data_IF_764387017510
#
_entry.id   IF_764387017510
#
_cell.length_a   1.000
_cell.length_b   1.000
_cell.length_c   1.000
_cell.angle_alpha   90.00
_cell.angle_beta   90.00
_cell.angle_gamma   90.00
#
_symmetry.space_group_name_H-M   'P 1'
#
loop_
_entity.id
_entity.type
_entity.pdbx_description
1 polymer ?
#
# COMPACT_ATOMS: atom_id res chain seq x y z
N UNK A 1 -14.07 -1.76 -7.16
CA UNK A 1 -14.07 -1.75 -5.08
C UNK A 1 -12.42 -1.89 -5.17
N UNK A 2 -11.57 -0.65 -4.37
CA UNK A 2 -9.86 -0.70 -4.18
C UNK A 2 -10.31 -1.24 -2.87
N UNK A 3 -8.64 -2.24 -2.74
CA UNK A 3 -8.63 -2.10 -1.41
C UNK A 3 -7.23 -2.06 -1.85
N UNK A 4 -6.63 -1.10 -0.83
CA UNK A 4 -6.04 -0.16 -0.36
C UNK A 4 -5.01 -0.76 0.84
N UNK A 5 -3.79 -1.69 0.63
CA UNK A 5 -2.63 -1.72 1.54
C UNK A 5 -1.47 -0.76 1.89
N UNK A 6 -1.66 -0.45 3.27
CA UNK A 6 -0.59 0.66 3.62
C UNK A 6 0.55 -0.14 4.64
N UNK A 7 1.79 -0.21 4.69
CA UNK A 7 2.47 -1.04 5.70
C UNK A 7 2.30 0.28 6.64
N UNK A 8 2.06 -0.55 8.19
CA UNK A 8 1.95 0.57 9.40
C UNK A 8 2.78 0.03 10.13
N UNK A 9 3.33 1.18 11.12
CA UNK A 9 4.40 0.83 12.71
C UNK A 9 3.56 1.71 13.67
N UNK A 10 3.21 1.43 15.01
CA UNK A 10 2.90 2.26 15.65
C UNK A 10 1.82 3.13 14.96
N UNK A 11 0.92 2.50 14.65
CA UNK A 11 -0.61 2.85 13.88
C UNK A 11 0.20 4.55 12.99
N UNK A 12 1.20 4.53 12.39
CA UNK A 12 1.55 5.30 11.52
C UNK A 12 2.38 4.60 10.43
N UNK A 13 2.01 5.58 9.49
CA UNK A 13 2.67 4.65 8.13
C UNK A 13 4.39 4.20 8.33
N UNK A 14 4.68 2.83 7.78
CA UNK A 14 6.17 2.33 8.06
C UNK A 14 7.50 2.92 7.18
N UNK A 15 8.17 3.24 7.61
CA UNK A 15 8.79 4.23 6.68
C UNK A 15 9.99 3.01 6.02
N UNK A 16 9.38 2.02 6.05
CA UNK A 16 10.12 0.88 5.47
C UNK A 16 9.22 -0.41 5.18
N UNK A 17 8.86 -0.54 3.36
CA UNK A 17 7.92 -1.43 3.11
C UNK A 17 8.14 -2.60 3.30
N UNK A 18 9.76 -3.54 2.94
CA UNK A 18 9.91 -4.68 3.01
C UNK A 18 9.42 -5.44 4.62
N UNK A 19 10.37 -4.12 5.30
CA UNK A 19 10.09 -4.77 6.61
C UNK A 19 9.58 -4.98 7.53
N UNK A 20 7.62 -4.34 7.16
CA UNK A 20 6.76 -4.17 7.34
C UNK A 20 5.94 -5.26 8.34
N UNK A 21 5.88 -6.05 9.16
CA UNK A 21 4.95 -6.93 9.50
C UNK A 21 3.51 -6.55 9.68
N UNK A 22 2.95 -5.99 9.60
CA UNK A 22 1.74 -5.11 9.69
C UNK A 22 1.15 -4.00 8.53
N UNK A 23 -0.11 -4.57 8.08
CA UNK A 23 -0.58 -3.15 6.67
C UNK A 23 -1.90 -3.57 7.71
N UNK A 24 -2.46 -1.84 7.11
CA UNK A 24 -3.63 -1.54 7.51
C UNK A 24 -4.22 -1.56 6.01
N UNK A 25 -5.40 -2.20 6.08
CA UNK A 25 -6.32 -2.45 4.92
C UNK A 25 -7.39 -1.59 4.89
N UNK A 26 -7.86 -0.82 3.61
CA UNK A 26 -8.98 -0.39 3.94
C UNK A 26 -9.67 -0.40 2.71
N UNK A 27 -10.70 -1.05 2.66
CA UNK A 27 -11.43 -0.93 1.02
C UNK A 27 -12.55 -0.17 0.90
N UNK A 28 -12.66 0.16 -0.06
CA UNK A 28 -12.93 1.60 -0.77
C UNK A 28 -14.24 1.17 -2.06
N UNK A 29 -15.44 1.37 -1.62
CA UNK A 29 -16.69 1.36 -3.02
C UNK A 29 -17.17 2.89 -3.10
N UNK A 30 -17.33 3.23 -4.32
CA UNK A 30 -18.16 4.47 -4.58
C UNK A 30 -17.36 5.34 -4.00
N UNK A 31 -15.93 5.80 -3.73
CA UNK A 31 -15.12 6.73 -3.35
C UNK A 31 -15.29 7.11 -1.64
N UNK A 32 -15.61 5.90 -1.04
CA UNK A 32 -16.38 5.89 0.57
C UNK A 32 -15.54 4.53 1.00
N UNK A 33 -14.19 4.58 2.23
CA UNK A 33 -14.26 3.61 3.23
C UNK A 33 -15.09 3.25 3.62
N UNK A 34 -15.22 1.95 3.44
CA UNK A 34 -16.29 0.93 3.62
C UNK A 34 -15.82 -0.20 5.14
N UNK A 35 -14.59 0.03 5.04
CA UNK A 35 -14.03 -0.90 6.18
C UNK A 35 -12.94 -0.90 6.24
N UNK A 36 -11.92 -0.88 7.62
CA UNK A 36 -10.86 -0.73 7.78
C UNK A 36 -10.31 -1.94 8.65
N UNK A 37 -9.25 -2.62 8.25
CA UNK A 37 -8.88 -3.78 8.91
C UNK A 37 -7.28 -3.85 9.10
N UNK A 38 -6.66 -4.33 9.79
CA UNK A 38 -5.33 -5.09 9.90
C UNK A 38 -4.98 -6.29 9.51
N UNK A 39 -3.88 -6.62 8.87
CA UNK A 39 -3.69 -8.02 8.03
C UNK A 39 -2.02 -7.80 8.76
N UNK A 40 -1.83 -9.08 9.43
CA UNK A 40 -0.63 -9.60 10.07
C UNK A 40 -0.21 -10.29 8.64
N UNK A 41 1.48 -9.99 8.61
CA UNK A 41 2.13 -11.14 7.45
C UNK A 41 2.64 -11.96 8.55
N UNK A 42 2.47 -13.38 7.58
CA UNK A 42 2.91 -14.63 8.66
C UNK A 42 4.35 -14.79 8.64
N UNK A 43 5.41 -15.23 9.85
CA UNK A 43 5.97 -15.16 10.14
C UNK A 43 7.53 -15.76 8.50
N UNK A 44 7.06 -16.45 8.39
CA UNK A 44 7.51 -17.10 6.42
C UNK A 44 6.31 -17.06 5.51
N UNK A 45 6.89 -16.28 4.42
CA UNK A 45 6.43 -15.95 3.25
C UNK A 45 6.69 -17.39 2.53
N UNK A 46 5.65 -17.92 1.66
CA UNK A 46 6.43 -19.09 0.93
C UNK A 46 6.40 -18.25 -0.43
N UNK A 47 6.20 -17.10 -0.69
CA UNK A 47 5.81 -16.21 -2.30
C UNK A 47 6.55 -15.23 -1.74
N UNK A 48 7.21 -14.17 -2.67
CA UNK A 48 7.33 -12.49 -2.51
C UNK A 48 5.85 -11.88 -1.64
N UNK A 49 6.40 -10.87 -1.11
CA UNK A 49 5.54 -10.29 -0.71
C UNK A 49 4.16 -9.79 -1.65
N UNK A 50 4.58 -9.07 -3.17
CA UNK A 50 4.00 -8.72 -4.00
C UNK A 50 2.85 -9.47 -4.29
N UNK A 51 3.27 -11.20 -4.42
CA UNK A 51 2.86 -11.97 -4.77
C UNK A 51 1.70 -12.16 -3.72
N UNK A 52 2.22 -12.48 -3.02
CA UNK A 52 1.04 -12.66 -1.42
C UNK A 52 0.03 -11.77 -1.14
N UNK A 53 0.08 -10.33 -1.78
CA UNK A 53 -0.47 -9.53 -0.97
C UNK A 53 -1.74 -9.57 -2.27
N UNK A 54 -1.30 -9.82 -3.79
CA UNK A 54 -2.12 -10.14 -4.60
C UNK A 54 -3.04 -10.93 -4.65
N UNK A 55 -2.63 -12.04 -4.37
CA UNK A 55 -3.68 -13.31 -3.78
C UNK A 55 -4.53 -12.92 -2.48
N UNK A 56 -4.12 -11.82 -1.62
CA UNK A 56 -4.98 -11.07 -0.82
C UNK A 56 -6.03 -10.31 -1.43
N UNK A 57 -6.18 -9.91 -2.45
CA UNK A 57 -7.22 -9.23 -3.26
C UNK A 57 -6.52 -7.34 -3.71
N UNK A 58 -5.20 -6.95 -2.83
CA UNK A 58 -5.31 -5.66 -2.84
C UNK A 58 -4.88 -5.40 -4.05
N UNK A 59 -5.08 -4.40 -4.52
CA UNK A 59 -4.90 -3.25 -5.37
C UNK A 59 -4.24 -2.11 -5.53
N UNK A 60 -4.37 -1.70 -4.43
CA UNK A 60 -3.31 -0.43 -4.26
C UNK A 60 -2.39 -0.52 -3.07
N UNK A 61 -1.17 -0.12 -3.26
CA UNK A 61 -0.16 0.06 -2.43
C UNK A 61 0.31 1.62 -2.42
N UNK A 62 0.24 2.28 -1.05
CA UNK A 62 0.30 3.55 -0.39
C UNK A 62 1.51 3.14 0.39
N UNK A 63 2.68 3.93 0.07
CA UNK A 63 3.90 3.50 0.81
C UNK A 63 4.98 4.88 0.77
N UNK A 64 5.85 4.91 1.41
CA UNK A 64 6.46 5.70 1.53
C UNK A 64 8.28 5.41 1.24
N UNK A 65 8.46 4.57 1.34
CA UNK A 65 9.54 4.19 0.29
C UNK A 65 9.38 2.35 -0.41
N UNK A 66 9.64 1.64 -0.97
CA UNK A 66 9.80 0.54 -1.86
C UNK A 66 10.83 0.80 -2.77
N UNK A 67 10.97 -0.86 -3.41
CA UNK A 67 12.26 -1.22 -4.11
C UNK A 67 11.72 -1.06 -5.94
N UNK A 68 12.60 -1.00 -6.47
CA UNK A 68 12.41 -0.91 -8.57
C UNK A 68 11.37 -2.38 -7.84
N UNK A 69 12.21 -3.96 -7.73
CA UNK A 69 11.98 -4.83 -7.99
C UNK A 69 10.39 -4.67 -7.69
N UNK A 70 10.15 -4.57 -6.36
CA UNK A 70 8.89 -4.64 -5.72
C UNK A 70 7.90 -3.90 -6.69
N UNK A 71 8.34 -2.84 -7.41
CA UNK A 71 6.90 -1.98 -7.82
C UNK A 71 6.77 -2.92 -9.35
N UNK A 72 8.33 -3.36 -9.62
CA UNK A 72 7.57 -3.88 -11.26
C UNK A 72 6.65 -5.46 -10.40
N UNK A 73 6.66 -6.18 -9.61
CA UNK A 73 6.32 -7.28 -9.63
C UNK A 73 4.71 -6.49 -8.86
N UNK A 74 4.44 -5.70 -8.49
CA UNK A 74 3.04 -5.37 -8.29
C UNK A 74 2.37 -4.73 -9.32
N UNK A 75 3.28 -4.18 -10.56
CA UNK A 75 2.69 -3.70 -11.70
C UNK A 75 2.43 -5.24 -12.63
N UNK A 76 2.97 -6.04 -12.60
CA UNK A 76 2.83 -7.32 -13.03
C UNK A 76 1.35 -8.07 -12.59
N UNK A 77 1.41 -7.75 -11.08
CA UNK A 77 0.00 -8.04 -11.00
C UNK A 77 -1.39 -7.07 -10.72
N UNK A 78 -0.99 -5.82 -11.69
CA UNK A 78 -2.17 -5.17 -11.97
C UNK A 78 -2.25 -4.06 -10.49
N UNK A 79 -1.66 -4.09 -9.81
CA UNK A 79 -1.40 -3.86 -8.65
C UNK A 79 -0.62 -1.83 -8.39
N UNK A 80 -1.41 -0.83 -8.46
CA UNK A 80 -0.82 0.60 -8.54
C UNK A 80 -0.12 1.18 -7.20
N UNK A 81 1.03 1.48 -7.53
CA UNK A 81 2.01 2.00 -6.02
C UNK A 81 2.15 3.03 -6.31
N UNK A 82 1.75 3.84 -4.81
CA UNK A 82 2.15 5.12 -4.50
C UNK A 82 3.42 4.94 -3.74
N UNK A 83 4.61 5.68 -4.49
CA UNK A 83 5.11 5.65 -3.38
C UNK A 83 5.69 7.53 -3.10
N UNK A 84 6.18 7.45 -1.68
CA UNK A 84 7.16 8.88 -1.50
C UNK A 84 5.79 9.52 -0.87
N UNK A 85 4.62 9.15 -0.51
CA UNK A 85 3.82 9.87 0.39
C UNK A 85 4.31 10.90 1.76
N UNK A 86 3.79 11.96 2.04
CA UNK A 86 4.57 13.01 2.79
C UNK A 86 4.03 13.07 4.27
N UNK A 87 2.38 12.16 4.59
CA UNK A 87 1.95 12.34 5.27
C UNK A 87 2.13 10.70 6.09
N UNK A 88 2.03 11.08 7.59
CA UNK A 88 2.08 9.49 7.88
C UNK A 88 0.83 9.14 8.55
N UNK A 89 -0.23 9.30 8.55
CA UNK A 89 -1.58 9.23 9.00
C UNK A 89 -2.39 8.41 7.55
N UNK A 90 -2.17 6.83 7.88
CA UNK A 90 -3.15 6.16 6.64
C UNK A 90 -4.33 6.15 6.10
N UNK A 91 -5.07 6.70 7.12
CA UNK A 91 -6.40 7.28 7.09
C UNK A 91 -6.57 8.72 6.04
N UNK A 92 -5.93 9.36 6.23
CA UNK A 92 -5.48 10.38 5.41
C UNK A 92 -4.94 10.43 4.39
N UNK A 93 -3.98 9.18 4.00
CA UNK A 93 -3.37 9.22 2.52
C UNK A 93 -5.08 8.42 1.43
N UNK A 94 -5.84 7.39 2.28
CA UNK A 94 -6.52 6.67 1.80
C UNK A 94 -7.68 7.99 1.30
N UNK A 95 -7.93 9.22 2.28
CA UNK A 95 -8.92 10.00 1.86
C UNK A 95 -8.39 11.22 1.02
N UNK A 96 -6.69 11.63 0.77
CA UNK A 96 -6.10 12.48 -0.16
C UNK A 96 -6.12 11.34 -1.79
N UNK A 97 -6.41 9.96 -1.34
CA UNK A 97 -6.37 9.27 -2.84
C UNK A 97 -7.71 9.49 -3.15
N UNK A 98 -8.77 9.14 -2.30
CA UNK A 98 -10.42 9.70 -2.83
C UNK A 98 -10.17 10.62 -3.51
N UNK A 99 -9.80 11.60 -3.32
CA UNK A 99 -10.10 13.10 -3.67
C UNK A 99 -9.00 13.36 -4.55
N UNK A 100 -8.46 12.46 -5.02
CA UNK A 100 -7.50 12.67 -6.09
C UNK A 100 -6.58 13.83 -5.98
N UNK A 101 -5.93 14.10 -4.55
CA UNK A 101 -4.97 14.98 -4.35
C UNK A 101 -3.52 14.61 -3.64
N UNK A 102 -3.25 13.01 -3.66
CA UNK A 102 -2.49 12.17 -2.94
C UNK A 102 -1.39 12.61 -3.46
N UNK A 103 -0.20 13.51 -2.83
CA UNK A 103 0.76 13.76 -3.40
C UNK A 103 1.88 12.72 -3.34
N UNK A 104 2.90 12.36 -4.21
CA UNK A 104 3.81 10.81 -4.17
C UNK A 104 4.85 11.68 -5.32
N UNK A 105 6.18 10.48 -4.60
CA UNK A 105 7.47 11.05 -5.57
C UNK A 105 7.41 10.04 -6.69
N UNK A 106 7.53 11.13 -7.46
CA UNK A 106 8.06 10.50 -8.96
C UNK A 106 8.83 9.62 -9.44
N UNK A 107 10.01 10.57 -8.48
CA UNK A 107 11.09 9.27 -9.10
C UNK A 107 11.74 8.02 -9.07
N UNK A 108 10.71 7.39 -8.11
CA UNK A 108 10.60 5.79 -7.85
C UNK A 108 9.77 5.22 -8.88
N UNK A 109 8.56 5.75 -9.74
CA UNK A 109 8.23 5.16 -11.02
C UNK A 109 9.10 5.18 -12.60
N UNK A 110 10.10 5.73 -12.56
CA UNK A 110 11.20 5.25 -13.22
C UNK A 110 10.75 6.44 -14.21
N UNK A 111 11.09 7.82 -14.01
CA UNK A 111 10.50 8.58 -14.82
C UNK A 111 12.51 9.20 -14.65
#
# INVERSE_FOLDING_TARGET
MQKIAIPVLDHKLSPHFASSPLFKIFLVENEVIVKESLMHLPSRLSESLPVWLAKKGVTDIITKEIGHKEIDLFNQHKINVFVGVKHENPKDLVLEYIEGILETHDILLGH
#
